data_IF_619036734272
#
_entry.id   IF_619036734272
#
_cell.length_a   1.000
_cell.length_b   1.000
_cell.length_c   1.000
_cell.angle_alpha   90.00
_cell.angle_beta   90.00
_cell.angle_gamma   90.00
#
_symmetry.space_group_name_H-M   'P 1'
#
loop_
_entity.id
_entity.type
_entity.pdbx_description
1 polymer ?
#
# COMPACT_ATOMS: atom_id res chain seq x y z
N UNK A 1 3.52 12.02 1.81
CA UNK A 1 2.49 11.89 1.02
C UNK A 1 2.09 10.38 0.47
N UNK A 2 0.55 10.47 0.25
CA UNK A 2 0.08 9.31 0.23
C UNK A 2 -0.53 9.07 -1.22
N UNK A 3 -0.03 8.19 -2.06
CA UNK A 3 -0.39 7.98 -3.40
C UNK A 3 -1.05 6.97 -3.70
N UNK A 4 -2.28 7.13 -4.28
CA UNK A 4 -3.03 5.69 -5.08
C UNK A 4 -2.56 5.19 -5.80
N UNK A 5 -2.99 3.95 -5.57
CA UNK A 5 -1.96 2.64 -6.47
C UNK A 5 -3.14 1.83 -6.87
N UNK A 6 -4.10 1.26 -6.17
CA UNK A 6 -5.15 0.48 -6.83
C UNK A 6 -6.28 -0.11 -6.13
N UNK A 7 -7.55 0.08 -6.80
CA UNK A 7 -8.86 -0.31 -5.79
C UNK A 7 -8.96 -1.65 -6.18
N UNK A 8 -9.33 -2.47 -5.30
CA UNK A 8 -9.62 -3.72 -5.17
C UNK A 8 -11.05 -4.07 -5.99
N UNK A 9 -11.67 -5.13 -6.13
CA UNK A 9 -13.14 -5.34 -6.50
C UNK A 9 -13.95 -5.47 -5.59
N UNK A 10 -13.70 -5.94 -4.10
CA UNK A 10 -14.60 -5.25 -2.88
C UNK A 10 -14.52 -3.87 -2.60
N UNK A 11 -14.38 -2.78 -3.48
CA UNK A 11 -13.82 -1.57 -3.15
C UNK A 11 -13.00 -0.94 -2.23
N UNK A 12 -11.89 -1.93 -1.95
CA UNK A 12 -10.32 -1.73 -0.90
C UNK A 12 -10.05 -0.99 -1.92
N UNK A 13 -9.35 0.13 -1.07
CA UNK A 13 -8.47 1.29 -1.83
C UNK A 13 -6.99 0.61 -1.58
N UNK A 14 -6.16 0.47 -2.16
CA UNK A 14 -4.53 0.36 -1.50
C UNK A 14 -4.00 1.82 -1.98
N UNK A 15 -3.27 2.46 -1.18
CA UNK A 15 -1.98 3.68 -1.52
C UNK A 15 -0.87 3.57 -1.02
N UNK A 16 -0.06 3.98 -1.04
CA UNK A 16 1.03 4.36 -0.96
C UNK A 16 1.91 5.15 -0.37
N UNK A 17 3.12 5.20 0.71
CA UNK A 17 4.11 6.36 0.63
C UNK A 17 4.99 6.65 -0.16
N UNK A 18 5.64 7.92 -0.45
CA UNK A 18 7.33 7.80 -0.80
C UNK A 18 7.55 6.98 -0.33
N UNK A 19 9.10 6.09 -0.70
CA UNK A 19 9.95 5.40 -0.03
C UNK A 19 11.01 6.71 1.40
N UNK A 20 10.96 6.03 2.60
CA UNK A 20 11.19 6.34 3.71
C UNK A 20 12.82 6.53 3.72
N UNK A 21 13.24 7.60 4.34
CA UNK A 21 14.80 7.60 5.00
C UNK A 21 15.61 6.03 4.93
N UNK A 22 14.77 5.15 5.39
CA UNK A 22 15.28 3.62 6.11
C UNK A 22 14.97 2.82 4.69
N UNK A 23 14.08 3.28 3.60
CA UNK A 23 13.67 2.65 2.43
C UNK A 23 12.69 1.84 2.89
N UNK A 24 11.92 1.92 3.70
CA UNK A 24 10.46 1.47 3.88
C UNK A 24 9.76 2.15 3.16
N UNK A 25 8.27 1.45 3.38
CA UNK A 25 7.06 2.14 2.35
C UNK A 25 5.84 1.55 3.18
N UNK A 26 5.03 2.52 3.41
CA UNK A 26 3.67 2.25 4.53
C UNK A 26 2.82 2.34 3.17
N UNK A 27 2.31 1.14 3.60
CA UNK A 27 0.74 0.60 2.69
C UNK A 27 -0.46 0.96 2.90
N UNK A 28 -1.39 1.65 2.40
CA UNK A 28 -2.11 1.85 3.58
C UNK A 28 -3.90 1.43 2.79
N UNK A 29 -3.92 0.33 3.37
CA UNK A 29 -5.42 -0.05 3.14
C UNK A 29 -6.59 0.23 3.57
N UNK A 30 -7.89 0.80 2.57
CA UNK A 30 -9.02 1.26 3.76
C UNK A 30 -10.03 0.42 2.56
N UNK A 31 -11.02 -0.34 3.37
CA UNK A 31 -12.24 -0.51 3.13
C UNK A 31 -13.52 0.55 2.98
N UNK A 32 -13.31 1.01 4.39
CA UNK A 32 -14.16 1.96 4.74
C UNK A 32 -13.97 3.13 5.96
N UNK A 33 -14.27 3.38 6.43
CA UNK A 33 -14.19 4.52 8.00
C UNK A 33 -13.53 3.17 8.93
N UNK A 34 -14.16 2.62 8.88
CA UNK A 34 -14.34 1.53 10.05
C UNK A 34 -12.93 0.28 9.96
N UNK A 35 -12.57 0.20 8.72
CA UNK A 35 -11.40 -0.92 8.54
C UNK A 35 -10.52 0.08 7.74
N UNK A 36 -9.59 0.45 8.64
CA UNK A 36 -8.26 0.36 7.99
C UNK A 36 -6.89 -0.57 8.67
N UNK A 37 -5.68 -0.32 7.70
CA UNK A 37 -4.66 -0.71 8.00
C UNK A 37 -3.49 -0.30 7.38
N UNK A 38 -2.11 -0.56 8.27
CA UNK A 38 -0.93 0.09 7.22
C UNK A 38 -0.18 -1.26 7.18
N UNK A 39 0.20 -1.18 6.30
CA UNK A 39 1.54 -2.53 6.52
C UNK A 39 2.77 -2.09 5.93
N UNK A 40 3.57 -1.96 6.32
CA UNK A 40 4.92 -1.83 6.38
C UNK A 40 6.03 -2.73 5.66
N UNK A 41 6.38 -1.98 4.43
CA UNK A 41 7.54 -2.78 3.47
C UNK A 41 8.67 -2.58 3.44
N UNK A 42 9.73 -3.38 2.97
CA UNK A 42 9.54 -4.48 2.61
C UNK A 42 9.12 -5.53 4.02
N UNK A 43 9.42 -5.01 5.21
CA UNK A 43 9.57 -6.04 6.68
C UNK A 43 8.00 -6.77 7.12
N UNK A 44 6.94 -5.93 6.28
CA UNK A 44 5.78 -6.81 5.81
C UNK A 44 4.78 -6.96 7.25
N UNK A 45 5.24 -5.73 8.09
CA UNK A 45 4.75 -5.38 9.73
C UNK A 45 3.70 -4.84 9.68
N UNK A 46 2.40 -5.40 10.20
CA UNK A 46 0.91 -4.65 10.25
C UNK A 46 1.29 -3.49 11.39
N UNK A 47 0.66 -2.16 10.87
CA UNK A 47 0.71 -0.99 12.15
C UNK A 47 -0.84 -0.52 12.02
N UNK A 48 -1.80 0.07 13.01
CA UNK A 48 -2.58 0.86 13.03
C UNK A 48 -3.99 -0.29 12.47
N UNK A 49 -3.57 -1.63 12.62
CA UNK A 49 -5.00 -1.91 12.38
C UNK A 49 -6.91 -2.05 13.16
N UNK A 50 -7.26 -1.66 12.56
CA UNK A 50 -8.45 -1.41 13.16
C UNK A 50 -9.57 -1.86 11.89
N UNK A 51 -10.68 -2.67 12.55
CA UNK A 51 -11.50 -3.41 11.62
C UNK A 51 -11.59 -4.96 10.84
N UNK A 52 -10.13 -5.26 10.72
CA UNK A 52 -9.96 -6.24 9.88
C UNK A 52 -9.40 -7.30 11.01
N UNK A 53 -9.97 -8.57 10.43
CA UNK A 53 -9.47 -9.52 10.85
C UNK A 53 -8.45 -10.30 10.87
N UNK A 54 -7.71 -11.36 11.47
CA UNK A 54 -6.42 -11.74 11.18
C UNK A 54 -6.61 -12.48 9.60
N UNK A 55 -7.54 -12.88 9.64
CA UNK A 55 -7.55 -13.71 7.82
C UNK A 55 -7.52 -12.86 6.96
N UNK A 56 -8.62 -11.47 7.19
CA UNK A 56 -8.61 -10.30 6.05
C UNK A 56 -7.12 -9.84 5.79
N UNK A 57 -5.93 -9.91 7.02
CA UNK A 57 -4.97 -9.37 6.88
C UNK A 57 -3.91 -10.28 6.14
N UNK A 58 -4.46 -11.45 6.42
CA UNK A 58 -3.44 -12.27 5.41
C UNK A 58 -4.16 -12.16 4.05
N UNK A 59 -4.92 -12.12 4.08
CA UNK A 59 -5.53 -11.92 2.66
C UNK A 59 -5.22 -10.98 1.77
N UNK A 60 -4.72 -9.61 2.42
CA UNK A 60 -4.43 -8.60 1.88
C UNK A 60 -2.67 -8.55 1.88
N UNK A 61 -2.20 -8.97 2.52
CA UNK A 61 -1.09 -8.81 3.18
C UNK A 61 -0.08 -10.12 1.47
N UNK A 62 -1.10 -10.96 1.06
CA UNK A 62 -0.91 -12.04 -0.01
C UNK A 62 -0.63 -11.30 -1.21
N UNK A 63 -2.37 -10.38 -1.03
CA UNK A 63 -2.01 -9.44 -2.25
C UNK A 63 -0.75 -8.10 -2.97
N UNK A 64 -0.79 -7.66 -1.17
CA UNK A 64 0.51 -6.59 -1.39
C UNK A 64 1.63 -7.50 -1.85
N UNK A 65 1.83 -8.29 -1.40
CA UNK A 65 3.22 -9.19 -1.75
C UNK A 65 3.35 -9.66 -2.81
N UNK A 66 2.52 -9.77 -3.81
CA UNK A 66 2.57 -10.14 -5.44
C UNK A 66 2.50 -8.37 -6.04
N UNK A 67 2.65 -7.23 -5.40
CA UNK A 67 3.18 -5.88 -6.15
C UNK A 67 4.26 -5.41 -5.50
N UNK A 68 4.80 -5.91 -4.21
CA UNK A 68 5.93 -5.33 -3.54
C UNK A 68 6.74 -4.70 -4.60
N UNK A 69 7.45 -5.16 -5.60
CA UNK A 69 8.37 -4.43 -6.75
C UNK A 69 7.94 -3.31 -7.07
N UNK A 70 6.85 -3.22 -7.80
CA UNK A 70 6.28 -2.46 -8.24
C UNK A 70 5.76 -1.01 -7.21
N UNK A 71 5.43 -1.24 -6.07
CA UNK A 71 4.84 -0.25 -5.01
C UNK A 71 6.02 -0.11 -4.96
N UNK A 72 7.39 -0.43 -4.51
CA UNK A 72 8.59 -0.12 -3.81
C UNK A 72 9.17 0.99 -5.27
N UNK A 73 9.25 0.61 -6.18
CA UNK A 73 9.24 1.39 -7.70
C UNK A 73 9.09 2.61 -7.73
N UNK A 74 7.53 2.97 -7.76
CA UNK A 74 6.51 3.44 -7.77
C UNK A 74 6.76 4.54 -6.61
N UNK A 75 6.78 3.99 -5.44
CA UNK A 75 7.18 5.27 -3.89
C UNK A 75 8.60 5.25 -4.57
N UNK A 76 9.69 4.64 -4.80
CA UNK A 76 10.96 5.83 -5.27
C UNK A 76 10.73 6.99 -6.49
N UNK A 77 9.59 6.75 -7.09
CA UNK A 77 9.15 7.77 -8.47
C UNK A 77 8.59 8.61 -8.04
N UNK A 78 7.59 8.58 -6.78
CA UNK A 78 6.71 9.91 -6.91
C UNK A 78 5.21 9.42 -7.14
N UNK A 79 4.41 8.06 -7.07
CA UNK A 79 3.76 7.55 -7.57
C UNK A 79 3.46 6.99 -8.60
N UNK A 80 2.34 6.71 -9.04
CA UNK A 80 2.21 5.76 -10.69
C UNK A 80 2.38 6.94 -11.58
N UNK A 81 1.64 7.97 -11.53
CA UNK A 81 1.89 9.09 -12.57
C UNK A 81 3.58 9.31 -12.91
N UNK A 82 4.12 9.15 -11.81
CA UNK A 82 5.93 9.74 -11.95
C UNK A 82 6.50 8.86 -12.33
N UNK A 83 6.27 7.46 -11.89
CA UNK A 83 6.92 6.10 -12.60
C UNK A 83 6.71 6.15 -14.27
N UNK A 84 5.19 6.14 -14.41
CA UNK A 84 4.21 5.95 -15.80
C UNK A 84 5.42 6.99 -16.77
N UNK A 85 6.39 8.34 -16.24
CA UNK A 85 6.86 9.25 -17.29
C UNK A 85 5.64 10.33 -17.80
N UNK A 86 4.12 10.19 -16.55
CA UNK A 86 3.28 10.87 -17.70
C UNK A 86 3.29 12.53 -17.68
N UNK A 87 4.08 13.23 -16.65
CA UNK A 87 4.06 14.02 -15.66
C UNK A 87 5.32 15.06 -16.66
N UNK A 88 6.18 14.31 -17.43
CA UNK A 88 6.99 15.15 -18.15
C UNK A 88 6.53 16.27 -19.31
#
# INVERSE_FOLDING_TARGET
MEYPFITLGDGTQISHSEMLADRSVLVYIRKDAFHRAVLVLPAQEWREVTGFTADELVEYNRVILKMTPLILEFSQKGGFRGASGLED
#
